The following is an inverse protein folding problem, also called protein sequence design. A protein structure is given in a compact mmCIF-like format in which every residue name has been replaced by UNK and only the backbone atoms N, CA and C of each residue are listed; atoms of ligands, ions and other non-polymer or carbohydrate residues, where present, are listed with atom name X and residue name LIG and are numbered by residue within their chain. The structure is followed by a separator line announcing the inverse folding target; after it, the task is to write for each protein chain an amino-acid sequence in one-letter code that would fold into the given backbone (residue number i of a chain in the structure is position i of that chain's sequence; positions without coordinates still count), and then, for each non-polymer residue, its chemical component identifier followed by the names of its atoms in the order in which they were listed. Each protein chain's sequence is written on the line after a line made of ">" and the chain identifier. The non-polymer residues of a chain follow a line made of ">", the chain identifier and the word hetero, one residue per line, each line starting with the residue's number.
data_IF_261627538138
#
_entry.id   IF_261627538138
#
_cell.length_a   1.000
_cell.length_b   1.000
_cell.length_c   1.000
_cell.angle_alpha   90.00
_cell.angle_beta   90.00
_cell.angle_gamma   90.00
#
_symmetry.space_group_name_H-M   'P 1'
#
loop_
_entity.id
_entity.type
_entity.pdbx_description
1 polymer ?
#
# COMPACT_ATOMS: atom_id res chain seq x y z
N UNK A 1 -50.13 15.10 34.14
CA UNK A 1 -49.83 15.86 33.04
C UNK A 1 -48.31 15.10 32.42
N UNK A 2 -47.82 14.03 31.65
CA UNK A 2 -47.14 13.38 31.71
C UNK A 2 -46.09 14.57 30.49
N UNK A 3 -44.79 14.94 30.71
CA UNK A 3 -44.27 15.51 29.66
C UNK A 3 -43.58 14.67 28.76
N UNK A 4 -43.89 14.95 27.43
CA UNK A 4 -43.17 14.22 25.91
C UNK A 4 -41.54 13.81 26.31
N UNK A 5 -40.86 12.61 26.28
CA UNK A 5 -39.96 12.36 26.48
C UNK A 5 -39.08 13.23 25.09
N UNK A 6 -38.19 13.88 25.26
CA UNK A 6 -36.73 14.91 24.35
C UNK A 6 -36.09 13.87 23.82
N UNK A 7 -36.52 13.53 23.23
CA UNK A 7 -35.52 12.14 21.95
C UNK A 7 -34.71 13.74 21.64
N UNK A 8 -33.42 13.56 22.28
CA UNK A 8 -31.57 14.10 22.20
C UNK A 8 -31.37 13.32 20.86
N UNK A 9 -31.90 12.84 19.60
CA UNK A 9 -30.88 12.23 18.68
C UNK A 9 -30.11 13.70 17.90
N UNK A 10 -29.08 13.92 18.40
CA UNK A 10 -28.32 14.79 18.09
C UNK A 10 -28.14 14.18 16.08
N UNK A 11 -28.37 15.32 15.04
CA UNK A 11 -28.38 15.12 14.40
C UNK A 11 -26.47 14.92 13.79
N UNK A 12 -26.42 13.69 13.49
CA UNK A 12 -25.23 13.13 12.77
C UNK A 12 -25.01 14.31 11.68
N UNK A 13 -23.69 14.95 11.64
CA UNK A 13 -22.99 15.93 10.63
C UNK A 13 -22.99 14.52 9.80
N UNK A 14 -23.52 14.68 8.45
CA UNK A 14 -23.76 14.29 7.62
C UNK A 14 -21.99 13.99 7.15
N UNK A 15 -21.26 12.94 6.66
CA UNK A 15 -20.05 13.27 6.03
C UNK A 15 -20.09 13.74 4.92
N UNK A 16 -19.00 14.22 4.15
CA UNK A 16 -19.17 14.92 3.19
C UNK A 16 -19.22 13.43 1.91
N UNK A 17 -19.81 13.95 0.71
CA UNK A 17 -20.11 12.74 -0.18
C UNK A 17 -18.55 12.41 -1.12
N UNK A 18 -18.51 10.80 -0.94
CA UNK A 18 -17.21 10.56 -1.55
C UNK A 18 -16.85 11.24 -2.91
N UNK A 19 -15.26 11.40 -3.02
CA UNK A 19 -15.12 11.64 -4.56
C UNK A 19 -15.33 10.65 -6.00
N UNK A 20 -15.33 11.15 -7.25
CA UNK A 20 -16.44 10.07 -8.21
C UNK A 20 -14.78 9.13 -7.71
N UNK A 21 -13.42 8.87 -7.79
CA UNK A 21 -12.78 7.65 -7.52
C UNK A 21 -13.01 6.73 -6.42
N UNK A 22 -12.94 7.59 -5.37
CA UNK A 22 -13.47 6.56 -4.15
C UNK A 22 -15.08 5.76 -4.65
N UNK A 23 -15.98 6.46 -4.75
CA UNK A 23 -17.32 5.73 -5.55
C UNK A 23 -16.93 4.75 -6.06
N UNK A 24 -16.34 5.07 -7.30
CA UNK A 24 -16.07 4.12 -7.98
C UNK A 24 -15.43 2.70 -8.18
N UNK A 25 -14.25 2.84 -7.59
CA UNK A 25 -12.98 2.38 -6.22
C UNK A 25 -14.20 1.51 -5.54
N UNK A 26 -14.75 1.48 -4.98
CA UNK A 26 -15.70 1.13 -3.90
C UNK A 26 -17.05 0.18 -4.72
N UNK A 27 -17.54 0.36 -5.85
CA UNK A 27 -18.41 0.42 -6.42
C UNK A 27 -17.30 -1.54 -7.07
N UNK A 28 -16.76 -1.28 -7.30
CA UNK A 28 -15.40 -2.65 -8.19
C UNK A 28 -15.09 -3.30 -7.05
N UNK A 29 -15.10 -2.55 -5.77
CA UNK A 29 -14.64 -3.42 -5.15
C UNK A 29 -15.84 -4.37 -4.18
N UNK A 30 -16.56 -4.11 -4.21
CA UNK A 30 -17.97 -4.55 -3.79
C UNK A 30 -18.37 -6.07 -4.82
N UNK A 31 -18.17 -5.37 -5.81
CA UNK A 31 -18.84 -6.13 -7.25
C UNK A 31 -17.38 -7.30 -7.66
N UNK A 32 -16.07 -7.34 -7.17
CA UNK A 32 -14.85 -8.31 -7.26
C UNK A 32 -14.84 -9.19 -5.64
N UNK A 33 -14.98 -8.55 -5.17
CA UNK A 33 -14.61 -8.97 -3.65
C UNK A 33 -15.47 -10.47 -3.35
N UNK A 34 -15.39 -11.43 -3.49
CA UNK A 34 -16.21 -12.82 -3.05
C UNK A 34 -14.58 -14.29 -2.63
N UNK A 35 -15.54 -15.00 -1.92
CA UNK A 35 -14.41 -15.87 -1.73
C UNK A 35 -13.90 -16.57 -2.45
N UNK A 36 -14.22 -16.40 -3.56
CA UNK A 36 -13.01 -17.25 -4.79
C UNK A 36 -12.06 -15.90 -5.14
N UNK A 37 -12.22 -14.64 -4.77
CA UNK A 37 -11.56 -13.20 -5.12
C UNK A 37 -11.41 -12.69 -3.80
N UNK A 38 -10.80 -13.01 -2.90
CA UNK A 38 -10.80 -12.05 -1.38
C UNK A 38 -9.85 -10.67 -1.60
N UNK A 39 -9.16 -10.72 -1.98
CA UNK A 39 -8.01 -9.78 -2.35
C UNK A 39 -8.55 -8.84 -3.27
N UNK A 40 -8.48 -7.61 -2.71
CA UNK A 40 -8.41 -6.13 -3.32
C UNK A 40 -7.65 -5.55 -3.17
N UNK A 41 -6.34 -5.00 -4.07
CA UNK A 41 -5.47 -3.82 -4.53
C UNK A 41 -6.07 -2.56 -5.38
N UNK A 42 -6.17 -1.73 -4.26
CA UNK A 42 -5.99 -0.09 -4.96
C UNK A 42 -5.00 0.44 -4.46
N UNK A 43 -4.35 0.74 -5.92
CA UNK A 43 -3.48 2.17 -6.13
C UNK A 43 -4.19 2.89 -6.32
N UNK A 44 -3.84 4.27 -5.51
CA UNK A 44 -4.40 5.62 -5.49
C UNK A 44 -3.13 6.53 -5.41
N UNK A 45 -2.86 8.01 -5.93
CA UNK A 45 -2.06 8.99 -5.51
C UNK A 45 -1.85 9.32 -4.04
N UNK A 46 -1.13 9.26 -3.07
CA UNK A 46 -0.48 9.67 -2.13
C UNK A 46 -1.63 11.29 -1.77
N UNK A 47 -2.18 10.76 -0.61
CA UNK A 47 -2.92 12.46 0.21
C UNK A 47 -4.51 12.47 -1.28
N UNK A 48 -4.39 11.49 -1.76
CA UNK A 48 -6.22 10.99 -2.44
C UNK A 48 -6.76 10.68 -1.50
N UNK A 49 -6.67 10.62 -0.66
CA UNK A 49 -7.80 9.94 0.73
C UNK A 49 -8.25 8.74 0.34
N UNK A 50 -7.72 7.87 0.91
CA UNK A 50 -7.19 6.26 0.62
C UNK A 50 -8.29 6.03 1.79
N UNK A 51 -7.88 6.34 3.11
CA UNK A 51 -8.36 5.69 3.95
C UNK A 51 -10.28 5.89 4.45
N UNK A 52 -10.39 7.23 3.76
CA UNK A 52 -12.12 7.67 3.20
C UNK A 52 -12.55 5.94 2.79
N UNK A 53 -11.90 5.78 1.43
CA UNK A 53 -12.43 4.57 0.85
C UNK A 53 -12.61 3.39 1.53
N UNK A 54 -11.35 2.66 2.58
CA UNK A 54 -11.47 1.84 3.32
C UNK A 54 -12.18 1.42 4.41
N UNK A 55 -12.81 2.83 4.89
CA UNK A 55 -13.79 3.00 5.53
C UNK A 55 -14.93 2.44 5.43
N UNK A 56 -15.55 3.54 4.03
CA UNK A 56 -16.61 3.20 3.47
C UNK A 56 -17.06 1.72 3.06
N UNK A 57 -15.34 0.82 2.57
CA UNK A 57 -15.87 -0.33 1.96
C UNK A 57 -16.23 -1.25 3.52
N UNK A 58 -15.34 -1.07 4.29
CA UNK A 58 -15.65 -1.83 6.03
C UNK A 58 -17.17 -1.75 6.36
N UNK A 59 -17.51 -0.43 5.71
CA UNK A 59 -19.02 0.18 6.57
C UNK A 59 -20.36 -1.15 5.71
N UNK A 60 -20.04 -1.43 4.18
CA UNK A 60 -20.12 -1.70 3.51
C UNK A 60 -20.40 -2.97 3.93
N UNK A 61 -19.38 -3.57 3.69
CA UNK A 61 -19.11 -4.83 4.31
C UNK A 61 -20.41 -5.61 5.51
N UNK A 62 -19.41 -4.58 6.47
CA UNK A 62 -20.08 -5.08 7.69
C UNK A 62 -22.00 -5.04 7.56
N UNK A 63 -22.72 -3.74 6.82
CA UNK A 63 -23.92 -3.74 6.56
C UNK A 63 -24.60 -4.96 5.79
N UNK A 64 -23.88 -5.23 4.99
CA UNK A 64 -24.05 -6.37 4.03
C UNK A 64 -24.03 -7.65 5.20
N UNK A 65 -23.45 -7.63 5.96
CA UNK A 65 -23.10 -8.74 7.17
C UNK A 65 -21.73 -9.53 6.44
N UNK A 66 -20.81 -9.34 5.14
CA UNK A 66 -19.82 -10.16 4.98
C UNK A 66 -18.73 -10.27 5.83
N UNK A 67 -18.59 -8.84 6.86
CA UNK A 67 -17.79 -8.94 7.42
C UNK A 67 -17.98 -8.48 9.02
N UNK A 68 -17.41 -9.27 9.80
CA UNK A 68 -17.50 -9.12 11.58
C UNK A 68 -16.74 -8.15 12.06
N UNK A 69 -15.62 -8.16 11.70
CA UNK A 69 -14.56 -6.88 12.49
C UNK A 69 -13.87 -6.80 11.55
N UNK A 70 -13.16 -5.22 11.23
CA UNK A 70 -11.96 -4.69 10.38
C UNK A 70 -10.39 -4.67 11.35
N UNK A 71 -9.67 -5.39 10.67
CA UNK A 71 -8.50 -5.11 11.52
C UNK A 71 -7.17 -4.39 10.29
N UNK A 72 -7.44 -2.63 10.73
CA UNK A 72 -5.98 -1.87 9.64
C UNK A 72 -4.58 -2.17 10.45
N UNK A 73 -3.94 -2.37 9.61
CA UNK A 73 -2.72 -1.97 9.23
C UNK A 73 -1.77 -1.07 9.25
N UNK A 74 -1.01 -0.61 9.35
CA UNK A 74 -0.26 0.81 8.91
C UNK A 74 1.29 1.44 9.81
N UNK A 75 1.81 1.83 8.32
CA UNK A 75 3.28 2.57 9.29
C UNK A 75 3.63 3.26 10.46
N UNK A 76 2.59 3.70 11.23
CA UNK A 76 3.14 4.77 12.33
C UNK A 76 1.85 4.72 13.05
N UNK A 77 1.73 5.03 14.70
CA UNK A 77 0.63 5.54 15.35
C UNK A 77 0.16 6.21 14.95
N UNK A 78 0.65 7.03 14.78
CA UNK A 78 -0.52 8.35 14.03
C UNK A 78 -1.28 7.85 12.90
N UNK A 79 -0.57 7.35 11.84
CA UNK A 79 -1.18 7.06 11.04
C UNK A 79 -2.38 5.89 11.21
N UNK A 80 -1.87 4.97 12.40
CA UNK A 80 -3.05 3.85 12.55
C UNK A 80 -4.21 4.70 13.51
N UNK A 81 -4.04 5.60 14.43
CA UNK A 81 -5.33 6.44 15.34
C UNK A 81 -6.06 6.91 14.44
N UNK A 82 -5.34 7.85 12.87
CA UNK A 82 -6.56 8.39 11.86
C UNK A 82 -7.40 7.72 11.53
N UNK A 83 -6.46 6.32 11.50
CA UNK A 83 -7.60 5.72 10.48
C UNK A 83 -8.37 4.55 11.74
N UNK A 84 -8.28 4.43 12.55
CA UNK A 84 -9.27 4.24 13.61
C UNK A 84 -10.25 5.12 13.65
N UNK A 85 -10.21 6.27 13.54
CA UNK A 85 -10.96 7.75 13.66
C UNK A 85 -12.05 7.41 12.60
N UNK A 86 -11.51 7.69 11.62
CA UNK A 86 -12.03 7.41 10.25
C UNK A 86 -12.58 6.58 10.09
N UNK A 87 -12.24 5.05 10.55
CA UNK A 87 -13.62 3.85 10.60
C UNK A 87 -14.37 3.66 11.71
N UNK A 88 -14.24 4.71 12.48
CA UNK A 88 -14.81 4.51 13.98
C UNK A 88 -16.38 5.99 13.40
N UNK A 89 -15.81 6.88 12.62
CA UNK A 89 -16.82 8.06 11.48
C UNK A 89 -17.69 7.54 11.10
N UNK A 90 -17.24 7.03 9.98
CA UNK A 90 -17.88 6.23 9.37
C UNK A 90 -18.63 5.03 9.19
N UNK A 91 -18.47 4.04 10.26
CA UNK A 91 -18.79 2.64 10.28
C UNK A 91 -20.17 2.91 11.68
N UNK A 92 -19.69 3.89 12.52
CA UNK A 92 -20.40 4.48 14.11
C UNK A 92 -20.41 3.17 14.68
N UNK A 93 -18.90 2.56 14.70
CA UNK A 93 -18.65 1.13 15.60
C UNK A 93 -17.25 1.41 16.22
N UNK A 94 -16.88 1.00 17.48
CA UNK A 94 -15.73 0.91 18.25
C UNK A 94 -14.52 0.45 17.41
N UNK A 95 -13.44 0.87 17.51
CA UNK A 95 -12.39 0.48 16.38
C UNK A 95 -11.24 0.06 17.63
N UNK A 96 -11.29 0.46 19.08
CA UNK A 96 -10.33 0.58 20.03
C UNK A 96 -10.08 -0.70 20.11
N UNK A 97 -10.06 -2.04 19.35
CA UNK A 97 -9.53 -3.39 19.78
C UNK A 97 -9.67 -4.07 20.80
N UNK A 98 -10.89 -3.37 22.29
CA UNK A 98 -11.05 -4.05 23.14
C UNK A 98 -12.43 -4.79 23.09
N UNK A 99 -12.68 -5.46 24.43
CA UNK A 99 -14.28 -6.38 23.90
C UNK A 99 -15.38 -5.62 23.78
N UNK A 100 -16.00 -5.97 22.97
CA UNK A 100 -17.23 -5.13 21.76
C UNK A 100 -16.82 -3.98 21.08
N UNK A 101 -15.29 -4.30 20.53
CA UNK A 101 -15.05 -3.26 19.36
C UNK A 101 -15.40 -3.77 18.41
N UNK A 102 -15.60 -3.26 17.10
CA UNK A 102 -15.96 -4.10 15.77
C UNK A 102 -14.63 -3.92 14.90
N UNK A 103 -13.00 -3.48 15.66
CA UNK A 103 -12.05 -3.03 14.74
C UNK A 103 -10.79 -3.45 15.53
N UNK A 104 -10.00 -3.17 15.19
CA UNK A 104 -8.67 -2.99 15.95
C UNK A 104 -8.00 -2.20 14.64
N UNK A 105 -6.90 -1.14 14.66
CA UNK A 105 -5.71 -0.76 14.30
C UNK A 105 -4.79 -0.72 15.13
N UNK A 106 -3.85 -1.30 14.29
CA UNK A 106 -2.00 -1.93 14.98
C UNK A 106 -1.17 -1.05 13.79
N UNK A 107 0.25 -1.08 14.11
CA UNK A 107 1.55 -0.42 13.41
C UNK A 107 1.85 -1.91 12.93
N UNK A 108 2.56 -1.97 11.71
CA UNK A 108 3.19 -3.38 11.24
C UNK A 108 4.44 -3.42 12.31
N UNK A 109 4.98 -3.12 13.09
CA UNK A 109 5.59 -3.53 13.81
C UNK A 109 5.27 -4.35 15.15
N UNK A 110 4.10 -3.91 15.51
CA UNK A 110 3.49 -4.86 16.59
C UNK A 110 3.06 -6.04 15.59
N UNK A 111 3.10 -6.08 14.71
CA UNK A 111 1.83 -7.67 14.51
C UNK A 111 2.30 -8.80 14.39
N UNK A 112 3.94 -8.85 14.67
CA UNK A 112 4.61 -10.61 14.85
C UNK A 112 4.38 -10.83 16.48
N UNK A 113 4.25 -10.29 17.63
CA UNK A 113 3.84 -10.58 18.61
C UNK A 113 2.85 -10.62 19.00
N UNK A 114 1.67 -10.44 17.90
CA UNK A 114 -0.38 -10.63 17.91
C UNK A 114 -0.42 -11.76 17.07
N UNK A 115 0.30 -12.33 16.19
CA UNK A 115 0.26 -13.22 14.88
C UNK A 115 -1.10 -14.44 15.03
N UNK A 116 -0.63 -15.20 16.37
CA UNK A 116 -1.43 -16.07 16.52
C UNK A 116 -2.70 -15.58 17.34
N UNK A 117 -2.72 -14.58 17.70
CA UNK A 117 -4.10 -14.55 18.20
C UNK A 117 -4.73 -13.90 17.12
N UNK A 118 -4.19 -13.14 16.12
CA UNK A 118 -5.17 -12.42 14.95
C UNK A 118 -5.18 -13.42 13.93
N UNK A 119 -4.72 -14.74 13.88
CA UNK A 119 -4.92 -15.97 13.12
C UNK A 119 -6.12 -16.79 14.05
N UNK A 120 -6.14 -16.70 15.28
CA UNK A 120 -7.26 -17.20 15.89
C UNK A 120 -8.53 -16.41 15.25
N UNK A 121 -8.42 -14.95 15.79
CA UNK A 121 -10.00 -14.29 15.39
C UNK A 121 -10.33 -14.23 13.77
N UNK A 122 -9.30 -14.80 13.06
CA UNK A 122 -9.38 -14.79 11.06
C UNK A 122 -10.60 -15.89 11.29
N UNK A 123 -9.88 -17.06 11.78
CA UNK A 123 -10.50 -18.75 12.00
C UNK A 123 -11.62 -18.31 12.56
N UNK A 124 -12.26 -17.90 13.38
CA UNK A 124 -13.59 -18.06 14.23
C UNK A 124 -14.30 -16.49 13.73
N UNK A 125 -14.22 -15.33 12.95
CA UNK A 125 -14.92 -14.39 12.14
C UNK A 125 -14.34 -14.14 11.11
N UNK A 126 -15.42 -13.12 10.31
CA UNK A 126 -14.81 -13.14 8.72
C UNK A 126 -14.74 -11.66 9.77
N UNK A 127 -12.92 -11.46 8.88
CA UNK A 127 -11.78 -10.47 9.18
C UNK A 127 -11.85 -9.52 7.62
N UNK A 128 -11.58 -8.10 7.62
CA UNK A 128 -11.21 -7.26 6.85
C UNK A 128 -9.62 -7.01 7.20
N UNK A 129 -8.73 -7.37 6.19
CA UNK A 129 -7.58 -7.12 6.52
C UNK A 129 -7.40 -5.26 5.75
N UNK A 130 -7.21 -4.48 6.28
CA UNK A 130 -6.88 -2.91 5.24
C UNK A 130 -5.45 -2.85 5.86
N UNK A 131 -4.54 -3.06 4.89
CA UNK A 131 -3.11 -2.95 4.86
C UNK A 131 -2.42 -1.65 4.19
N UNK A 132 -2.13 -0.94 4.58
CA UNK A 132 -1.80 0.69 3.90
C UNK A 132 -0.10 0.62 3.48
N UNK A 133 -0.29 1.32 2.61
CA UNK A 133 1.38 1.42 2.02
C UNK A 133 2.04 0.20 2.28
N UNK A 134 1.21 -0.13 1.21
CA UNK A 134 1.58 -2.44 1.28
C UNK A 134 3.20 -2.30 0.56
N UNK A 135 3.77 -0.88 -0.01
CA UNK A 135 5.00 -1.40 -1.22
C UNK A 135 6.13 -0.94 0.57
N UNK A 136 6.11 -0.93 1.41
CA UNK A 136 6.92 -1.23 2.59
C UNK A 136 7.47 -2.85 2.87
N UNK A 137 6.19 -3.74 2.47
CA UNK A 137 6.14 -4.59 2.79
C UNK A 137 7.63 -5.42 1.99
N UNK A 138 7.94 -5.31 0.78
CA UNK A 138 9.20 -6.09 0.50
C UNK A 138 10.60 -4.90 0.65
N UNK A 139 11.05 -6.02 1.42
CA UNK A 139 12.72 -6.04 2.17
C UNK A 139 12.95 -3.99 2.36
N UNK A 140 13.55 -3.69 3.46
CA UNK A 140 14.66 -2.91 3.60
C UNK A 140 15.99 -3.63 3.76
N UNK A 141 16.74 -2.49 3.19
CA UNK A 141 18.04 -3.01 2.57
C UNK A 141 18.57 -4.33 1.85
N UNK A 142 18.57 -4.69 0.40
CA UNK A 142 19.63 -5.62 0.08
C UNK A 142 19.18 -6.78 -0.05
N UNK A 143 18.14 -7.33 1.23
CA UNK A 143 17.74 -8.66 1.21
C UNK A 143 16.70 -9.49 0.27
N UNK A 144 17.29 -10.35 -0.67
CA UNK A 144 16.18 -11.08 -0.95
C UNK A 144 14.78 -11.42 0.06
N UNK A 145 14.13 -11.07 -0.13
CA UNK A 145 12.68 -11.27 0.61
C UNK A 145 11.58 -10.13 1.25
N UNK A 146 10.53 -10.69 1.61
CA UNK A 146 10.17 -9.75 2.15
C UNK A 146 10.58 -9.80 4.22
N UNK A 147 10.17 -8.07 4.38
CA UNK A 147 10.83 -8.06 5.58
C UNK A 147 9.78 -8.91 6.70
N UNK A 148 10.47 -9.05 8.18
CA UNK A 148 9.72 -9.76 9.26
C UNK A 148 8.37 -9.44 9.23
N UNK A 149 7.70 -8.34 9.12
CA UNK A 149 6.27 -7.93 9.08
C UNK A 149 5.71 -8.47 7.88
N UNK A 150 6.45 -8.29 6.53
CA UNK A 150 5.44 -8.70 5.03
C UNK A 150 5.34 -10.22 5.38
N UNK A 151 6.64 -10.79 5.89
CA UNK A 151 6.22 -12.69 5.86
C UNK A 151 5.02 -12.80 7.34
N UNK A 152 5.03 -11.87 7.82
CA UNK A 152 3.67 -11.91 8.96
C UNK A 152 2.39 -11.44 8.21
N UNK A 153 1.93 -10.58 8.06
CA UNK A 153 1.58 -10.17 7.08
C UNK A 153 0.41 -11.46 5.99
N UNK A 154 1.44 -11.85 4.93
CA UNK A 154 0.93 -13.14 4.07
C UNK A 154 0.53 -13.96 5.15
N UNK A 155 1.44 -14.66 6.12
CA UNK A 155 0.90 -15.53 7.02
C UNK A 155 -0.72 -14.94 7.33
N UNK A 156 -0.77 -14.10 7.60
CA UNK A 156 -2.29 -13.55 8.37
C UNK A 156 -3.45 -13.92 7.62
N UNK A 157 -2.97 -13.20 6.12
CA UNK A 157 -4.18 -13.00 5.19
C UNK A 157 -4.70 -14.06 5.04
N UNK A 158 -3.89 -15.25 4.42
CA UNK A 158 -5.00 -16.71 4.76
C UNK A 158 -5.81 -17.21 5.73
N UNK A 159 -6.00 -15.92 6.41
CA UNK A 159 -7.13 -16.53 7.76
C UNK A 159 -8.08 -14.79 7.43
N UNK A 160 -8.12 -14.23 6.67
CA UNK A 160 -8.87 -13.36 6.85
C UNK A 160 -9.99 -13.10 5.82
N UNK A 161 -11.18 -12.92 6.04
CA UNK A 161 -12.68 -13.00 4.99
C UNK A 161 -11.94 -12.11 3.66
N UNK A 162 -12.00 -11.16 3.87
CA UNK A 162 -11.44 -10.04 2.67
C UNK A 162 -10.37 -9.30 3.22
N UNK A 163 -9.33 -9.06 2.29
CA UNK A 163 -8.35 -8.11 2.61
C UNK A 163 -8.01 -6.68 1.07
N UNK A 164 -8.08 -5.82 2.17
CA UNK A 164 -7.90 -4.20 1.21
C UNK A 164 -6.57 -3.97 1.10
N UNK A 165 -5.70 -3.72 0.06
CA UNK A 165 -4.59 -3.57 0.11
C UNK A 165 -4.82 -1.94 -0.45
N UNK A 166 -4.05 -1.12 0.15
CA UNK A 166 -3.57 0.54 -0.36
C UNK A 166 -2.21 0.76 -0.74
N UNK A 167 -2.16 1.39 -1.79
CA UNK A 167 -0.61 1.85 -2.03
C UNK A 167 -0.70 3.07 -2.55
N UNK A 168 0.66 3.75 -2.57
CA UNK A 168 0.42 5.41 -2.90
C UNK A 168 1.25 5.37 -4.56
N UNK A 169 2.31 4.44 -4.46
CA UNK A 169 3.17 4.00 -5.38
C UNK A 169 3.62 2.43 -5.57
N UNK A 170 3.04 1.47 -6.33
CA UNK A 170 3.31 0.12 -6.12
C UNK A 170 4.33 -0.34 -6.91
N UNK A 171 5.37 0.91 -7.06
CA UNK A 171 6.64 0.14 -7.85
C UNK A 171 7.45 0.81 -7.01
N UNK A 172 8.42 -0.80 -7.36
CA UNK A 172 9.90 0.05 -6.36
C UNK A 172 10.49 -0.26 -7.45
N UNK A 173 11.98 0.72 -7.27
CA UNK A 173 12.98 1.16 -8.63
C UNK A 173 13.91 0.06 -8.55
N UNK A 174 13.82 -0.69 -8.00
CA UNK A 174 14.56 -2.02 -7.70
C UNK A 174 14.29 -3.32 -8.16
N UNK A 175 12.88 -3.36 -8.62
CA UNK A 175 12.63 -4.45 -9.37
C UNK A 175 11.90 -5.56 -8.17
N UNK A 176 12.15 -5.80 -6.86
CA UNK A 176 11.77 -6.52 -6.36
C UNK A 176 10.01 -6.35 -6.17
N UNK A 177 9.63 -8.01 -5.96
CA UNK A 177 7.93 -7.90 -6.12
C UNK A 177 7.64 -8.06 -4.63
N UNK A 178 6.74 -6.90 -4.72
CA UNK A 178 5.70 -7.03 -3.78
C UNK A 178 4.92 -8.47 -3.52
N UNK A 179 4.83 -8.98 -1.96
CA UNK A 179 3.86 -10.25 -1.43
C UNK A 179 2.65 -9.48 -1.96
N UNK A 180 1.95 -10.82 -2.57
CA UNK A 180 0.59 -10.98 -3.02
C UNK A 180 -0.08 -10.17 -3.93
N UNK A 181 0.56 -9.94 -5.13
CA UNK A 181 0.19 -9.58 -6.07
C UNK A 181 -0.38 -10.07 -7.67
N UNK A 182 -0.77 -9.97 -7.94
CA UNK A 182 -0.95 -10.76 -9.72
C UNK A 182 -0.21 -9.87 -10.62
N UNK A 183 0.58 -10.64 -10.22
CA UNK A 183 1.89 -10.35 -11.73
C UNK A 183 1.53 -11.08 -12.91
N UNK A 184 1.51 -10.02 -14.07
CA UNK A 184 1.83 -10.56 -15.64
C UNK A 184 2.91 -10.40 -16.29
N UNK A 185 3.00 -11.80 -16.34
CA UNK A 185 4.32 -12.12 -17.21
C UNK A 185 4.86 -11.79 -18.96
N UNK A 186 5.33 -10.78 -18.87
CA UNK A 186 5.38 -9.81 -19.92
C UNK A 186 6.80 -10.74 -20.79
N UNK A 187 6.12 -11.49 -21.78
CA UNK A 187 7.23 -12.09 -22.65
C UNK A 187 7.95 -10.60 -23.27
N UNK A 188 9.37 -10.94 -23.54
CA UNK A 188 9.65 -9.81 -23.96
C UNK A 188 9.91 -10.24 -25.80
N UNK A 189 8.70 -9.06 -26.10
CA UNK A 189 8.46 -9.51 -27.65
C UNK A 189 8.37 -8.14 -28.42
N UNK A 190 9.03 -7.14 -28.27
CA UNK A 190 8.42 -6.40 -29.77
C UNK A 190 10.47 -6.05 -30.06
N UNK A 191 11.39 -6.59 -30.52
CA UNK A 191 12.79 -5.89 -31.20
C UNK A 191 12.66 -6.48 -31.92
N UNK A 192 11.61 -6.29 -33.51
CA UNK A 192 12.32 -6.61 -34.83
C UNK A 192 11.37 -5.54 -35.58
N UNK A 193 12.20 -4.80 -36.69
CA UNK A 193 13.69 -5.32 -37.81
C UNK A 193 13.62 -3.84 -38.27
N UNK A 194 15.10 -3.41 -38.51
CA UNK A 194 15.50 -3.19 -39.51
C UNK A 194 16.82 -3.69 -39.09
N UNK A 195 17.75 -4.64 -40.01
CA UNK A 195 19.19 -4.83 -40.09
C UNK A 195 19.44 -5.10 -41.76
N UNK A 196 20.03 -4.13 -42.07
CA UNK A 196 20.90 -4.06 -43.70
C UNK A 196 22.12 -5.02 -43.34
N UNK A 197 22.62 -5.87 -44.07
CA UNK A 197 23.32 -7.01 -43.99
C UNK A 197 24.78 -6.54 -44.25
N UNK A 198 25.88 -7.33 -43.21
CA UNK A 198 27.11 -7.01 -43.76
C UNK A 198 28.08 -8.38 -42.79
N UNK A 199 28.18 -9.36 -43.53
CA UNK A 199 29.60 -10.56 -43.64
C UNK A 199 30.30 -10.36 -42.30
N UNK A 200 30.14 -12.07 -42.05
CA UNK A 200 31.72 -12.91 -41.67
C UNK A 200 31.75 -13.23 -40.65
N UNK A 201 31.53 -14.71 -39.72
CA UNK A 201 32.25 -15.77 -39.39
C UNK A 201 33.44 -15.30 -38.14
N UNK A 202 33.12 -16.49 -37.45
CA UNK A 202 33.86 -16.97 -35.96
C UNK A 202 33.41 -17.01 -34.53
N UNK A 203 33.68 -18.64 -34.80
CA UNK A 203 34.02 -19.65 -33.73
C UNK A 203 32.08 -19.49 -32.59
N UNK A 204 31.87 -20.68 -32.22
CA UNK A 204 31.35 -21.35 -30.91
C UNK A 204 31.66 -21.23 -29.51
N UNK A 205 30.94 -20.40 -29.16
CA UNK A 205 31.54 -20.99 -27.78
C UNK A 205 29.45 -21.06 -27.10
N UNK A 206 29.42 -22.27 -26.37
CA UNK A 206 28.16 -22.07 -25.89
C UNK A 206 28.10 -21.60 -24.85
N UNK A 207 27.72 -20.06 -24.50
CA UNK A 207 27.46 -19.90 -22.97
C UNK A 207 25.81 -19.47 -23.29
N UNK A 208 25.25 -21.01 -22.22
CA UNK A 208 23.82 -20.95 -21.68
C UNK A 208 23.93 -19.48 -20.80
N UNK A 209 22.91 -18.88 -21.81
CA UNK A 209 21.74 -17.31 -21.51
C UNK A 209 21.78 -17.27 -20.28
N UNK A 210 21.95 -16.56 -19.06
CA UNK A 210 20.68 -16.86 -17.54
C UNK A 210 19.52 -16.44 -18.85
N UNK A 211 18.70 -16.85 -18.40
CA UNK A 211 17.18 -17.22 -18.08
C UNK A 211 16.56 -15.37 -18.15
N UNK A 212 16.17 -15.19 -19.33
CA UNK A 212 15.24 -13.49 -19.53
C UNK A 212 14.73 -13.46 -18.10
N UNK A 213 15.11 -12.37 -17.58
CA UNK A 213 14.14 -11.98 -16.17
C UNK A 213 12.89 -11.77 -16.87
N UNK A 214 12.14 -12.52 -17.05
CA UNK A 214 10.45 -11.84 -17.28
C UNK A 214 10.10 -10.76 -16.35
N UNK A 215 9.80 -9.59 -16.77
CA UNK A 215 9.69 -8.24 -15.98
C UNK A 215 8.21 -8.85 -15.82
N UNK A 216 7.86 -9.25 -13.99
CA UNK A 216 6.79 -9.37 -14.05
C UNK A 216 6.47 -7.98 -13.14
N UNK A 217 4.93 -7.82 -14.32
CA UNK A 217 4.49 -6.35 -13.69
C UNK A 217 3.09 -6.50 -13.19
N UNK A 218 3.39 -5.39 -11.72
CA UNK A 218 2.01 -5.22 -10.93
C UNK A 218 0.87 -5.09 -11.52
N UNK A 219 -0.55 -6.14 -11.54
CA UNK A 219 -1.57 -5.81 -11.90
C UNK A 219 -2.66 -5.08 -10.76
N UNK A 220 -3.11 -3.80 -10.62
CA UNK A 220 -3.79 -3.66 -9.18
C UNK A 220 -5.19 -3.89 -10.05
N UNK A 221 -6.21 -3.61 -9.31
CA UNK A 221 -7.38 -4.17 -9.44
C UNK A 221 -8.73 -2.57 -9.44
N UNK A 222 -7.80 -1.50 -8.75
CA UNK A 222 -8.15 -0.05 -9.36
C UNK A 222 -6.85 1.11 -9.23
N UNK A 223 -6.92 1.86 -10.37
CA UNK A 223 -5.68 2.85 -10.50
C UNK A 223 -6.42 4.42 -10.31
N UNK A 224 -5.43 4.72 -9.76
CA UNK A 224 -6.42 6.18 -9.79
C UNK A 224 -4.72 6.85 -9.48
N UNK A 225 -4.72 7.29 -10.95
CA UNK A 225 -2.85 8.04 -11.32
C UNK A 225 -2.88 9.32 -10.40
N UNK A 226 -1.50 9.65 -10.36
CA UNK A 226 -1.62 11.62 -10.06
C UNK A 226 -2.34 11.91 -11.45
N UNK A 227 -2.02 11.80 -12.83
CA UNK A 227 -2.42 12.58 -13.61
C UNK A 227 -4.30 12.71 -13.68
N UNK A 228 -4.59 11.56 -13.09
CA UNK A 228 -6.07 11.52 -12.79
C UNK A 228 -6.78 12.63 -11.97
N UNK A 229 -5.54 12.37 -10.33
CA UNK A 229 -6.05 13.19 -8.97
C UNK A 229 -5.54 15.05 -10.24
N UNK A 230 -4.92 15.33 -10.55
CA UNK A 230 -4.50 16.36 -11.12
C UNK A 230 -5.92 17.22 -11.89
N UNK A 231 -6.25 15.85 -13.06
CA UNK A 231 -7.70 16.55 -13.67
C UNK A 231 -8.68 16.57 -12.89
N UNK A 232 -8.76 16.29 -12.22
CA UNK A 232 -9.90 15.50 -10.80
C UNK A 232 -9.99 16.54 -9.63
N UNK A 233 -8.84 17.53 -10.10
CA UNK A 233 -8.99 18.72 -8.73
C UNK A 233 -8.06 18.56 -7.53
N UNK A 234 -7.90 17.06 -7.09
CA UNK A 234 -7.82 16.45 -5.58
C UNK A 234 -6.54 17.05 -5.94
N UNK A 235 -5.60 16.95 -6.43
CA UNK A 235 -4.03 17.41 -6.27
C UNK A 235 -3.60 18.08 -6.77
N UNK A 236 -2.60 19.09 -6.78
CA UNK A 236 -1.91 20.34 -7.61
C UNK A 236 -0.88 19.65 -8.52
N UNK A 237 -0.93 20.55 -9.30
CA UNK A 237 0.58 20.12 -10.05
C UNK A 237 1.82 20.23 -9.11
N UNK A 238 2.56 18.88 -9.52
CA UNK A 238 4.12 19.40 -8.83
C UNK A 238 4.78 19.85 -9.41
N UNK A 239 5.67 21.25 -8.59
CA UNK A 239 6.50 22.07 -8.62
C UNK A 239 7.69 21.14 -8.43
N UNK A 240 8.69 20.86 -9.46
CA UNK A 240 9.74 20.46 -9.37
C UNK A 240 10.96 21.53 -9.59
N UNK A 241 11.71 22.10 -8.37
CA UNK A 241 12.64 22.77 -8.36
C UNK A 241 14.15 21.90 -8.06
N UNK A 242 14.89 22.42 -9.13
CA UNK A 242 16.23 21.91 -9.23
C UNK A 242 16.86 22.36 -8.08
N UNK A 243 17.65 22.09 -7.45
CA UNK A 243 18.89 22.72 -6.83
C UNK A 243 20.02 22.43 -6.88
N UNK A 244 20.48 23.38 -6.83
CA UNK A 244 22.03 22.78 -6.84
C UNK A 244 22.98 22.96 -5.75
N UNK A 245 23.12 21.71 -5.20
CA UNK A 245 23.40 21.98 -3.74
C UNK A 245 25.48 21.56 -4.02
N UNK A 246 26.22 22.86 -3.95
CA UNK A 246 27.45 22.14 -4.39
C UNK A 246 28.23 21.53 -3.18
N UNK A 247 27.66 21.40 -1.71
CA UNK A 247 27.98 20.65 -0.52
C UNK A 247 27.85 19.39 -0.78
N UNK A 248 27.17 18.88 -1.90
CA UNK A 248 27.13 17.71 -2.43
C UNK A 248 28.79 16.81 -2.72
N UNK A 249 29.62 16.83 -2.22
CA UNK A 249 30.73 16.24 -2.72
C UNK A 249 31.17 14.67 -2.78
N UNK A 250 31.61 14.62 -3.96
CA UNK A 250 31.73 12.38 -4.27
C UNK A 250 32.67 11.99 -3.48
N UNK A 251 31.92 11.22 -2.04
CA UNK A 251 33.19 10.92 -1.62
C UNK A 251 33.98 9.42 -1.13
N UNK A 252 33.43 8.68 -2.20
CA UNK A 252 33.64 7.35 -2.10
C UNK A 252 33.36 6.59 -3.82
N UNK A 253 33.81 5.39 -4.06
CA UNK A 253 33.68 4.55 -5.34
C UNK A 253 33.24 3.42 -4.28
N UNK A 254 32.28 2.42 -5.04
CA UNK A 254 31.74 1.45 -4.86
C UNK A 254 32.94 0.44 -5.00
N UNK A 255 33.56 -0.33 -4.05
CA UNK A 255 35.13 -1.16 -3.93
C UNK A 255 34.62 -2.07 -5.07
N UNK A 256 33.28 -2.76 -5.43
CA UNK A 256 33.35 -3.86 -6.46
C UNK A 256 32.71 -3.57 -7.74
N UNK A 257 32.49 -2.36 -8.18
CA UNK A 257 31.61 -2.07 -9.28
C UNK A 257 31.85 -0.73 -10.10
N UNK A 258 33.17 -0.36 -9.34
CA UNK A 258 33.54 1.05 -9.83
C UNK A 258 33.07 2.14 -9.83
N UNK A 259 31.48 2.18 -9.37
CA UNK A 259 30.42 3.12 -9.59
C UNK A 259 30.72 3.88 -8.20
N UNK A 260 30.71 5.16 -9.15
CA UNK A 260 30.69 6.51 -8.05
C UNK A 260 29.11 6.25 -7.30
N UNK A 261 29.57 6.68 -5.89
CA UNK A 261 28.52 6.72 -4.94
C UNK A 261 28.76 7.78 -4.41
N UNK A 262 27.41 8.79 -4.03
CA UNK A 262 27.52 9.81 -3.66
C UNK A 262 26.99 9.71 -2.05
N UNK A 263 27.90 10.05 -1.25
CA UNK A 263 27.74 10.22 0.27
C UNK A 263 27.63 11.48 0.63
N UNK A 264 26.04 11.92 1.31
CA UNK A 264 25.82 13.20 1.67
C UNK A 264 26.38 13.52 2.83
N UNK A 265 27.65 13.93 2.79
CA UNK A 265 28.61 14.55 4.03
C UNK A 265 27.98 16.03 4.82
N UNK A 266 27.78 15.81 6.00
CA UNK A 266 26.78 16.88 6.98
C UNK A 266 24.85 16.76 6.65
N UNK A 267 24.72 16.21 7.67
CA UNK A 267 23.50 16.92 8.70
C UNK A 267 23.84 16.43 9.73
N UNK A 268 24.87 16.90 10.52
CA UNK A 268 24.80 16.88 12.14
C UNK A 268 23.93 18.08 12.99
N UNK A 269 23.20 18.04 13.28
CA UNK A 269 22.15 18.69 13.92
C UNK A 269 22.94 19.35 15.39
N UNK A 270 23.94 19.17 15.44
CA UNK A 270 24.61 20.05 16.76
C UNK A 270 25.44 21.27 16.38
N UNK A 271 24.91 22.11 16.01
CA UNK A 271 26.19 23.49 16.00
C UNK A 271 25.39 24.50 16.28
N UNK A 272 24.59 24.39 17.71
CA UNK A 272 24.25 25.88 18.40
C UNK A 272 25.07 26.36 19.36
N UNK A 273 25.26 28.06 19.19
CA UNK A 273 26.01 28.38 20.63
C UNK A 273 27.23 29.13 19.96
N UNK A 274 27.75 30.47 19.83
CA UNK A 274 27.64 31.64 20.34
C UNK A 274 29.03 31.63 20.93
N UNK A 275 30.15 32.49 20.19
CA UNK A 275 31.15 33.27 20.60
C UNK A 275 32.01 33.88 19.55
#
# INVERSE_FOLDING_TARGET
>A
MMLPPTSRHAARSALPPLRLWQSACLQQALATLSPQHPHFLCQATPGAGKMRLAAELANELMSRGDIDYVLYCGPTRAVVQAAIEALQTVTGKSMHGQLGAAGAGMTYQALPGRLDALKRLGQQHRVLLVWDESHHAAGHLGGEGPNQWGSTLMALERHMAYTLALSGTPWRTDGSCMPLLRYLEVADGAKNTAAVPGTSEGAMTERVAPASAAAHVLQPDFVYTLQDAIRDGVCRYPRVQLVDNRAIELSSFHPRTGRQETLCVNLNPYTGSVS
#
